data_IF_947828819214
#
_entry.id   IF_947828819214
#
_cell.length_a   1.000
_cell.length_b   1.000
_cell.length_c   1.000
_cell.angle_alpha   90.00
_cell.angle_beta   90.00
_cell.angle_gamma   90.00
#
_symmetry.space_group_name_H-M   'P 1'
#
loop_
_entity.id
_entity.type
_entity.pdbx_description
1 polymer ?
#
# COMPACT_ATOMS: atom_id res chain seq x y z
N UNK A 1 -37.03 7.62 10.39
CA UNK A 1 -35.40 8.10 10.62
C UNK A 1 -34.42 7.82 10.73
N UNK A 2 -33.83 7.05 9.84
CA UNK A 2 -33.03 5.57 10.27
C UNK A 2 -31.20 6.14 9.45
N UNK A 3 -30.83 6.40 11.25
CA UNK A 3 -29.79 7.17 11.17
C UNK A 3 -28.32 5.88 10.72
N UNK A 4 -28.02 6.17 9.48
CA UNK A 4 -26.68 5.13 9.31
C UNK A 4 -25.94 5.63 9.80
N UNK A 5 -25.00 4.81 11.10
CA UNK A 5 -24.11 4.52 11.90
C UNK A 5 -22.62 4.63 11.06
N UNK A 6 -22.14 5.31 10.50
CA UNK A 6 -20.72 4.98 9.43
C UNK A 6 -19.87 3.80 10.12
N UNK A 7 -19.71 2.78 9.38
CA UNK A 7 -18.21 2.22 10.48
C UNK A 7 -17.65 2.98 10.30
N UNK A 8 -16.70 2.57 12.03
CA UNK A 8 -15.27 3.18 12.35
C UNK A 8 -14.17 1.81 11.89
N UNK A 9 -13.31 2.91 11.52
CA UNK A 9 -12.10 2.21 11.01
C UNK A 9 -10.74 2.76 12.10
N UNK A 10 -10.35 1.79 12.54
CA UNK A 10 -9.55 1.96 13.68
C UNK A 10 -7.62 1.64 13.56
N UNK A 11 -7.94 0.44 13.07
CA UNK A 11 -6.32 -0.08 12.37
C UNK A 11 -5.34 -0.49 13.75
N UNK A 12 -5.56 0.45 14.89
CA UNK A 12 -4.65 0.47 16.07
C UNK A 12 -4.07 -1.20 16.44
N UNK A 13 -4.74 -2.30 15.75
CA UNK A 13 -4.71 -3.51 16.31
C UNK A 13 -3.47 -4.28 15.19
N UNK A 14 -3.41 -3.45 14.15
CA UNK A 14 -2.80 -4.15 12.84
C UNK A 14 -1.07 -4.53 13.46
N UNK A 15 -0.51 -5.53 12.70
CA UNK A 15 0.84 -5.89 13.64
C UNK A 15 2.00 -5.59 12.60
N UNK A 16 1.18 -5.69 11.53
CA UNK A 16 2.44 -5.25 10.19
C UNK A 16 4.00 -6.01 10.01
N UNK A 17 3.61 -7.11 10.51
CA UNK A 17 5.11 -7.72 10.56
C UNK A 17 5.90 -7.89 8.79
N UNK A 18 7.01 -7.42 9.41
CA UNK A 18 8.46 -6.98 8.10
C UNK A 18 8.09 -5.58 8.22
N UNK A 19 7.22 -4.77 8.66
CA UNK A 19 7.59 -3.50 8.40
C UNK A 19 9.03 -3.53 8.96
N UNK A 20 9.72 -1.80 8.61
CA UNK A 20 10.28 -1.31 9.82
C UNK A 20 10.57 -0.71 10.60
N UNK A 21 11.06 -1.32 11.64
CA UNK A 21 11.33 -0.64 13.00
C UNK A 21 11.37 1.20 12.95
N UNK A 22 11.94 1.22 11.75
CA UNK A 22 12.03 2.64 11.78
C UNK A 22 11.21 3.90 11.58
N UNK A 23 10.17 3.06 11.27
CA UNK A 23 8.86 3.77 10.79
C UNK A 23 8.16 3.70 11.76
N UNK A 24 7.40 4.71 12.57
CA UNK A 24 6.32 4.57 13.16
C UNK A 24 4.97 5.21 12.50
N UNK A 25 4.05 4.19 11.66
CA UNK A 25 2.65 4.64 11.17
C UNK A 25 1.72 5.54 11.97
N UNK A 26 1.16 6.78 11.37
CA UNK A 26 0.64 7.60 12.27
C UNK A 26 -0.86 7.20 12.26
N UNK A 27 -1.53 7.04 13.19
CA UNK A 27 -3.23 6.57 13.16
C UNK A 27 -4.06 6.75 12.41
N UNK A 28 -4.15 7.93 11.37
CA UNK A 28 -4.09 7.94 10.23
C UNK A 28 -4.31 6.98 9.37
N UNK A 29 -2.72 6.79 9.11
CA UNK A 29 -2.24 5.77 8.05
C UNK A 29 -3.29 4.08 8.65
N UNK A 30 -2.54 4.09 10.06
CA UNK A 30 -3.63 2.47 10.33
C UNK A 30 -4.92 2.56 9.91
N UNK A 31 -5.80 3.42 10.23
CA UNK A 31 -6.93 3.55 9.80
C UNK A 31 -7.37 3.19 8.53
N UNK A 32 -6.65 3.88 6.94
CA UNK A 32 -7.03 4.01 6.03
C UNK A 32 -5.77 2.08 5.81
N UNK A 33 -4.92 1.94 6.02
CA UNK A 33 -4.65 0.37 5.98
C UNK A 33 -6.04 -0.10 6.40
N UNK A 34 -6.42 -0.31 7.38
CA UNK A 34 -7.39 -0.80 7.93
C UNK A 34 -8.87 -0.94 7.24
N UNK A 35 -9.11 0.32 6.43
CA UNK A 35 -10.33 0.26 5.87
C UNK A 35 -10.12 -0.10 4.37
N UNK A 36 -8.75 0.02 3.82
CA UNK A 36 -8.70 -0.81 2.69
C UNK A 36 -8.80 -2.49 2.91
N UNK A 37 -8.37 -2.64 3.95
CA UNK A 37 -8.42 -4.28 4.34
C UNK A 37 -10.19 -4.89 4.28
N UNK A 38 -10.55 -3.86 4.89
CA UNK A 38 -12.42 -4.16 5.51
C UNK A 38 -13.44 -4.00 4.55
N UNK A 39 -13.22 -3.09 3.41
CA UNK A 39 -13.95 -2.75 2.90
C UNK A 39 -13.27 -2.68 1.09
N UNK A 40 -12.00 -3.41 0.83
CA UNK A 40 -11.74 -3.31 -0.62
C UNK A 40 -11.72 -1.81 -0.80
N UNK A 41 -12.83 -1.90 -1.53
CA UNK A 41 -12.58 -0.60 -2.63
C UNK A 41 -12.61 0.69 -1.89
N UNK A 42 -11.50 1.76 -1.98
CA UNK A 42 -11.54 2.68 -1.08
C UNK A 42 -10.35 3.88 -1.46
N UNK A 43 -11.45 5.01 -1.43
CA UNK A 43 -10.65 5.98 -1.80
C UNK A 43 -10.09 7.05 -0.62
N UNK A 44 -8.61 7.19 -0.61
CA UNK A 44 -7.72 7.63 0.16
C UNK A 44 -7.48 9.39 0.18
N UNK A 45 -8.71 9.91 0.43
CA UNK A 45 -8.52 11.50 0.27
C UNK A 45 -7.42 12.06 1.22
N UNK A 46 -6.21 11.84 1.42
CA UNK A 46 -5.13 12.58 2.23
C UNK A 46 -4.83 13.53 1.61
N UNK A 47 -4.07 14.34 2.60
CA UNK A 47 -3.02 15.58 1.74
C UNK A 47 -2.11 14.60 0.87
N UNK A 48 -1.10 15.62 0.30
CA UNK A 48 0.55 15.73 -0.27
C UNK A 48 1.34 15.31 1.22
N UNK A 49 2.42 14.70 0.92
CA UNK A 49 2.98 14.19 2.24
C UNK A 49 2.23 13.74 3.51
N UNK A 50 1.02 13.85 3.30
CA UNK A 50 0.45 12.41 4.54
C UNK A 50 0.78 10.82 4.71
N UNK A 51 1.67 10.42 3.65
CA UNK A 51 2.23 9.29 3.92
C UNK A 51 1.07 8.58 3.04
N UNK A 52 0.17 8.56 2.37
CA UNK A 52 -0.21 7.76 1.34
C UNK A 52 -0.10 6.40 0.78
N UNK A 53 1.46 6.80 0.33
CA UNK A 53 2.46 5.74 -0.36
C UNK A 53 3.02 4.53 0.76
N UNK A 54 3.32 4.89 2.02
CA UNK A 54 2.87 3.74 2.96
C UNK A 54 2.07 3.17 3.61
N UNK A 55 0.88 3.58 3.80
CA UNK A 55 -0.56 3.43 3.79
C UNK A 55 -0.79 2.22 2.69
N UNK A 56 -0.54 2.61 1.27
CA UNK A 56 -0.78 1.65 0.64
C UNK A 56 0.14 0.49 0.54
N UNK A 57 1.00 -0.03 1.08
CA UNK A 57 2.40 -0.21 0.71
C UNK A 57 2.07 -1.43 1.98
N UNK A 58 1.58 -0.86 3.18
CA UNK A 58 1.29 -2.05 4.61
C UNK A 58 -0.11 -2.28 4.41
N UNK A 59 -0.82 -1.75 3.49
CA UNK A 59 -2.12 -2.46 3.10
C UNK A 59 -1.94 -3.88 2.02
N UNK A 60 -1.12 -3.16 0.89
CA UNK A 60 -0.73 -4.16 0.30
C UNK A 60 -0.15 -5.69 0.96
N UNK A 61 0.88 -5.13 2.29
CA UNK A 61 2.01 -6.23 2.31
C UNK A 61 0.98 -6.97 3.31
N UNK A 62 0.09 -5.99 4.08
CA UNK A 62 -0.91 -6.89 5.20
C UNK A 62 -2.22 -8.02 4.15
N UNK A 63 -2.39 -7.71 3.35
CA UNK A 63 -3.33 -8.43 2.73
C UNK A 63 -3.06 -9.34 2.21
N UNK A 64 -1.77 -9.21 1.76
CA UNK A 64 -0.99 -10.62 1.14
C UNK A 64 -0.59 -11.59 2.02
N UNK A 65 -0.16 -11.05 3.50
CA UNK A 65 -0.25 -12.05 4.56
C UNK A 65 -1.24 -12.94 5.04
N UNK A 66 -2.60 -11.58 5.34
CA UNK A 66 -3.64 -12.60 5.60
C UNK A 66 -4.10 -13.68 4.22
N UNK A 67 -4.05 -13.71 3.40
CA UNK A 67 -3.97 -14.68 2.29
C UNK A 67 -5.37 -13.76 1.25
N UNK A 68 -5.59 -12.67 1.59
CA UNK A 68 -6.60 -11.84 1.07
C UNK A 68 -6.55 -11.52 -0.62
N UNK A 69 -5.33 -11.62 -0.93
CA UNK A 69 -4.93 -11.44 -2.01
C UNK A 69 -3.86 -11.95 -2.86
N UNK A 70 -3.85 -12.85 -3.95
CA UNK A 70 -2.72 -13.28 -4.25
C UNK A 70 -1.59 -12.85 -5.10
N UNK A 71 -2.29 -11.94 -5.98
CA UNK A 71 -1.12 -10.87 -6.50
C UNK A 71 -1.82 -9.60 -6.23
N UNK A 72 -0.67 -8.31 -6.46
CA UNK A 72 -0.86 -6.76 -6.52
C UNK A 72 0.11 -5.75 -6.87
N UNK A 73 -1.08 -5.31 -7.59
CA UNK A 73 -0.15 -4.04 -8.54
C UNK A 73 -0.48 -2.96 -7.78
N UNK A 74 0.42 -2.09 -7.94
CA UNK A 74 0.50 -0.72 -7.39
C UNK A 74 0.93 0.35 -7.99
N UNK A 75 -0.03 1.02 -9.01
CA UNK A 75 0.01 1.88 -10.33
C UNK A 75 0.46 3.01 -9.64
N UNK A 76 1.58 3.94 -10.28
CA UNK A 76 1.78 5.49 -9.85
C UNK A 76 2.56 6.12 -11.12
N UNK A 77 1.94 7.25 -11.04
CA UNK A 77 2.88 8.42 -12.36
C UNK A 77 4.42 7.73 -12.75
N UNK A 78 4.65 7.72 -13.89
CA UNK A 78 5.74 7.45 -14.04
C UNK A 78 6.88 8.08 -13.05
N UNK A 79 6.93 9.38 -13.59
CA UNK A 79 7.97 10.23 -12.59
C UNK A 79 7.92 10.17 -10.74
N UNK A 80 6.88 9.19 -10.57
CA UNK A 80 6.54 8.72 -8.98
C UNK A 80 7.35 7.49 -8.55
N UNK A 81 7.70 6.11 -9.61
CA UNK A 81 7.82 5.27 -9.60
C UNK A 81 9.32 5.02 -8.97
N UNK A 82 9.88 6.14 -8.87
CA UNK A 82 11.70 5.57 -8.26
C UNK A 82 11.23 5.65 -6.73
N UNK A 83 9.97 7.12 -6.86
CA UNK A 83 9.88 7.27 -5.36
C UNK A 83 9.24 6.31 -4.88
N UNK A 84 7.84 5.72 -5.18
CA UNK A 84 7.39 4.56 -4.59
C UNK A 84 7.62 3.21 -4.15
N UNK A 85 8.64 3.26 -5.07
CA UNK A 85 9.95 1.82 -4.78
C UNK A 85 10.57 2.02 -3.63
N UNK A 86 11.12 3.35 -3.36
CA UNK A 86 11.93 3.78 -2.53
C UNK A 86 11.27 3.71 -1.15
N UNK A 87 10.42 4.17 -0.97
CA UNK A 87 9.22 4.33 -0.07
C UNK A 87 8.46 3.14 0.53
N UNK A 88 8.28 1.76 -0.60
CA UNK A 88 7.62 0.77 -0.26
C UNK A 88 9.03 -0.12 0.47
N UNK A 89 9.82 0.10 0.25
CA UNK A 89 11.42 -0.71 0.20
C UNK A 89 12.04 -0.24 1.81
N UNK A 90 11.87 1.19 1.99
CA UNK A 90 12.13 1.55 3.28
C UNK A 90 11.11 1.29 4.31
N UNK A 91 9.67 1.55 3.91
CA UNK A 91 8.72 0.73 4.76
C UNK A 91 8.92 -0.81 4.81
N UNK A 92 9.80 -1.50 4.08
CA UNK A 92 9.30 -3.70 4.15
C UNK A 92 10.99 -3.40 2.70
N UNK A 93 11.87 -3.87 3.69
CA UNK A 93 13.55 -4.10 3.17
C UNK A 93 13.36 -5.07 2.76
N UNK A 94 12.62 -5.85 3.32
CA UNK A 94 12.44 -7.83 2.46
C UNK A 94 11.66 -7.51 1.47
N UNK A 95 10.82 -7.08 1.55
CA UNK A 95 10.13 -7.42 0.20
C UNK A 95 10.28 -7.70 -1.03
N UNK A 96 9.79 -8.36 -2.00
CA UNK A 96 10.22 -8.50 -3.35
C UNK A 96 9.64 -7.73 -4.30
N UNK A 97 9.83 -6.83 -4.75
CA UNK A 97 8.79 -5.84 -5.72
C UNK A 97 9.49 -5.82 -7.10
N UNK A 98 8.77 -5.97 -8.18
CA UNK A 98 9.22 -5.84 -9.32
C UNK A 98 8.38 -4.26 -9.99
N UNK A 99 9.74 -3.54 -10.37
CA UNK A 99 9.38 -2.36 -10.52
C UNK A 99 9.28 -2.05 -12.35
N UNK A 100 8.80 -1.81 -13.08
CA UNK A 100 8.60 -1.29 -14.13
C UNK A 100 9.18 0.38 -15.06
N UNK A 101 10.22 0.03 -14.90
CA UNK A 101 10.98 1.54 -15.09
C UNK A 101 11.47 1.09 -16.20
N UNK A 102 11.79 2.30 -17.10
CA UNK A 102 11.43 2.54 -18.26
C UNK A 102 12.79 1.52 -19.22
N UNK A 103 13.92 1.15 -18.39
CA UNK A 103 14.72 0.31 -18.86
C UNK A 103 14.21 -1.35 -18.96
N UNK A 104 13.18 -1.42 -18.52
CA UNK A 104 12.63 -3.10 -17.76
C UNK A 104 11.40 -2.87 -18.43
N UNK A 105 10.45 -1.73 -19.17
CA UNK A 105 9.14 -2.11 -19.22
C UNK A 105 9.35 -1.68 -20.73
N UNK A 106 10.51 -2.22 -21.83
CA UNK A 106 9.97 -1.86 -23.13
C UNK A 106 8.92 -3.13 -23.64
N UNK A 107 8.71 -2.82 -24.82
CA UNK A 107 7.81 -3.78 -25.52
C UNK A 107 7.71 -5.15 -25.52
N UNK A 108 9.35 -5.40 -26.01
CA UNK A 108 9.80 -6.62 -25.54
C UNK A 108 9.94 -7.03 -24.41
N UNK A 109 9.57 -6.42 -23.77
CA UNK A 109 10.59 -7.21 -22.17
C UNK A 109 9.19 -7.15 -21.44
N UNK A 110 7.95 -6.83 -21.66
CA UNK A 110 6.30 -6.37 -21.08
C UNK A 110 5.63 -7.75 -20.67
N UNK A 111 6.15 -8.62 -21.68
CA UNK A 111 5.88 -10.47 -21.08
C UNK A 111 6.42 -11.01 -19.46
N UNK A 112 7.47 -10.43 -19.35
CA UNK A 112 7.85 -10.72 -18.24
C UNK A 112 7.17 -10.22 -16.74
N UNK A 113 5.90 -9.29 -16.86
CA UNK A 113 5.24 -8.73 -16.01
C UNK A 113 3.83 -9.02 -15.82
N UNK A 114 3.61 -10.15 -16.53
CA UNK A 114 2.42 -10.47 -16.49
C UNK A 114 2.34 -11.94 -16.22
#
# INVERSE_FOLDING_TARGET
>A
MFAIAPRKFDGSHLKLPGASGAFVLYGHQKRGIWRIIADGSTYLAHAVGAGKTMTMAAAIMEQRRLGLIAKAMLVVPGHCLAQAAREFLALYPNARILVADETNFTKDKRARFL
#
